data_IF_225921216458
#
_entry.id   IF_225921216458
#
_cell.length_a   1.000
_cell.length_b   1.000
_cell.length_c   1.000
_cell.angle_alpha   90.00
_cell.angle_beta   90.00
_cell.angle_gamma   90.00
#
_symmetry.space_group_name_H-M   'P 1'
#
loop_
_entity.id
_entity.type
_entity.pdbx_description
1 polymer ?
#
# COMPACT_ATOMS: atom_id res chain seq x y z
N UNK A 1 27.68 4.05 9.24
CA UNK A 1 27.25 5.20 8.91
C UNK A 1 26.78 5.44 7.39
N UNK A 2 25.23 4.91 7.49
CA UNK A 2 24.62 4.66 6.03
C UNK A 2 22.98 5.08 6.30
N UNK A 3 22.75 5.99 7.52
CA UNK A 3 21.22 5.90 7.40
C UNK A 3 20.83 6.91 6.31
N UNK A 4 21.32 8.52 6.02
CA UNK A 4 21.07 9.47 5.43
C UNK A 4 20.94 9.38 3.46
N UNK A 5 21.51 7.89 3.54
CA UNK A 5 21.15 7.94 1.70
C UNK A 5 20.27 7.25 1.41
N UNK A 6 19.45 6.40 1.75
CA UNK A 6 18.66 5.12 2.14
C UNK A 6 16.91 6.34 1.88
N UNK A 7 16.70 7.10 2.83
CA UNK A 7 15.87 8.12 2.65
C UNK A 7 15.54 8.89 1.12
N UNK A 8 17.29 9.52 0.72
CA UNK A 8 17.28 10.02 -0.58
C UNK A 8 16.93 9.01 -2.00
N UNK A 9 17.38 7.81 -2.02
CA UNK A 9 16.92 6.71 -2.52
C UNK A 9 15.39 6.22 -2.98
N UNK A 10 15.18 6.18 -1.45
CA UNK A 10 13.54 5.87 -1.10
C UNK A 10 12.83 7.04 -2.17
N UNK A 11 12.90 8.18 -1.56
CA UNK A 11 12.27 9.48 -2.37
C UNK A 11 11.92 9.47 -3.90
N UNK A 12 14.08 9.36 -4.41
CA UNK A 12 13.83 9.21 -5.71
C UNK A 12 12.99 7.92 -6.66
N UNK A 13 13.05 6.63 -5.99
CA UNK A 13 12.14 5.98 -5.72
C UNK A 13 10.74 6.32 -6.29
N UNK A 14 10.01 6.52 -4.67
CA UNK A 14 9.16 6.69 -4.44
C UNK A 14 8.23 7.75 -5.69
N UNK A 15 9.27 9.22 -6.55
CA UNK A 15 8.58 9.51 -7.68
C UNK A 15 8.13 9.00 -9.52
N UNK A 16 8.40 7.18 -8.92
CA UNK A 16 7.40 6.60 -9.78
C UNK A 16 6.47 6.28 -10.02
N UNK A 17 5.43 6.63 -8.98
CA UNK A 17 4.19 6.38 -8.42
C UNK A 17 3.51 7.24 -9.93
N UNK A 18 3.95 7.88 -10.04
CA UNK A 18 3.56 9.35 -11.26
C UNK A 18 3.57 8.16 -12.47
N UNK A 19 4.72 7.79 -12.83
CA UNK A 19 5.04 7.37 -14.43
C UNK A 19 3.98 6.97 -15.29
N UNK A 20 4.22 7.48 -16.28
CA UNK A 20 3.00 7.00 -17.35
C UNK A 20 3.37 5.26 -17.47
N UNK A 21 4.38 4.81 -17.19
CA UNK A 21 4.89 3.55 -17.72
C UNK A 21 3.94 2.43 -16.22
N UNK A 22 3.41 2.04 -16.75
CA UNK A 22 2.76 0.85 -15.47
C UNK A 22 3.93 -0.13 -14.63
N UNK A 23 5.02 -0.95 -15.53
CA UNK A 23 6.29 -1.25 -14.34
C UNK A 23 6.72 -0.16 -13.74
N UNK A 24 6.98 0.69 -13.88
CA UNK A 24 7.79 2.17 -13.44
C UNK A 24 7.00 2.57 -12.12
N UNK A 25 5.18 2.51 -12.12
CA UNK A 25 4.65 2.81 -11.34
C UNK A 25 4.95 1.51 -10.40
N UNK A 26 4.39 0.45 -10.78
CA UNK A 26 4.44 -1.10 -9.92
C UNK A 26 5.96 -1.22 -9.18
N UNK A 27 7.43 -0.77 -10.08
CA UNK A 27 8.64 -0.44 -8.84
C UNK A 27 8.64 0.48 -7.96
N UNK A 28 7.72 1.27 -7.81
CA UNK A 28 7.69 2.13 -6.79
C UNK A 28 7.07 1.43 -5.54
N UNK A 29 6.58 0.08 -5.60
CA UNK A 29 6.27 -0.24 -4.45
C UNK A 29 6.92 -1.45 -3.89
N UNK A 30 7.50 -2.41 -4.85
CA UNK A 30 8.60 -3.61 -4.44
C UNK A 30 9.34 -3.29 -3.68
N UNK A 31 10.42 -2.39 -4.11
CA UNK A 31 11.91 -2.55 -3.18
C UNK A 31 11.18 -2.04 -2.00
N UNK A 32 10.52 -1.37 -1.51
CA UNK A 32 10.13 -1.55 -0.63
C UNK A 32 9.35 -2.33 0.49
N UNK A 33 8.89 -2.88 -0.24
CA UNK A 33 8.16 -4.28 0.48
C UNK A 33 8.97 -5.36 2.04
N UNK A 34 9.76 -5.53 1.12
CA UNK A 34 10.94 -6.18 2.20
C UNK A 34 11.62 -5.23 4.24
N UNK A 35 11.49 -4.05 3.55
CA UNK A 35 11.80 -3.00 4.72
C UNK A 35 10.50 -2.18 5.56
N UNK A 36 9.22 -2.75 4.91
CA UNK A 36 8.06 -1.84 5.28
C UNK A 36 7.80 -2.56 6.64
N UNK A 37 7.88 -4.08 7.23
CA UNK A 37 7.62 -4.59 7.99
C UNK A 37 8.26 -3.34 9.68
N UNK A 38 9.68 -2.72 8.94
CA UNK A 38 10.44 -1.78 9.96
C UNK A 38 9.93 -0.12 10.49
N UNK A 39 8.89 -0.06 9.35
CA UNK A 39 8.20 1.32 9.63
C UNK A 39 9.37 2.58 9.55
N UNK A 40 9.25 3.34 10.39
CA UNK A 40 9.40 4.48 10.78
C UNK A 40 11.49 4.34 11.10
N UNK A 41 11.14 2.98 11.44
CA UNK A 41 12.74 2.49 11.57
C UNK A 41 13.38 2.86 10.67
N UNK A 42 12.99 2.60 9.36
CA UNK A 42 14.13 2.60 8.16
C UNK A 42 14.26 4.71 8.45
N UNK A 43 13.15 5.03 8.28
CA UNK A 43 13.82 6.87 8.70
C UNK A 43 12.55 7.67 8.98
N UNK A 44 12.81 8.49 9.72
CA UNK A 44 11.18 9.41 9.91
C UNK A 44 10.68 9.70 8.76
N UNK A 45 9.25 9.67 8.57
CA UNK A 45 8.19 9.66 7.48
C UNK A 45 7.94 8.36 6.51
N UNK A 46 9.17 7.63 6.60
CA UNK A 46 9.06 6.10 5.86
C UNK A 46 7.56 5.49 5.86
N UNK A 47 6.92 5.65 6.70
CA UNK A 47 5.50 5.28 6.97
C UNK A 47 4.59 5.93 5.99
N UNK A 48 4.49 7.07 6.01
CA UNK A 48 3.47 8.25 5.25
C UNK A 48 4.09 8.38 3.59
N UNK A 49 5.29 7.88 3.15
CA UNK A 49 5.48 7.78 1.64
C UNK A 49 5.11 6.71 1.69
N UNK A 50 5.66 5.94 2.07
CA UNK A 50 4.56 4.44 1.69
C UNK A 50 3.17 4.17 1.40
N UNK A 51 2.40 4.75 2.38
CA UNK A 51 1.00 5.17 2.10
C UNK A 51 0.74 5.80 0.84
N UNK A 52 1.71 6.67 0.85
CA UNK A 52 1.26 7.84 -0.36
C UNK A 52 1.47 6.99 -1.59
N UNK A 53 2.72 6.19 -1.77
CA UNK A 53 2.65 5.22 -2.81
C UNK A 53 1.73 4.12 -3.15
N UNK A 54 1.64 3.86 -2.01
CA UNK A 54 -0.34 3.21 -2.14
C UNK A 54 -1.22 3.70 -2.64
N UNK A 55 -1.62 4.92 -2.28
CA UNK A 55 -3.17 5.75 -2.40
C UNK A 55 -2.86 6.00 -3.97
N UNK A 56 -1.78 5.84 -4.66
CA UNK A 56 -1.60 6.44 -5.84
C UNK A 56 -1.36 5.74 -6.67
N UNK A 57 -0.70 4.59 -6.73
CA UNK A 57 -0.74 2.91 -7.30
C UNK A 57 -1.77 2.51 -7.31
N UNK A 58 -3.08 2.59 -6.07
CA UNK A 58 -4.08 2.06 -5.87
C UNK A 58 -5.47 2.55 -6.76
N UNK A 59 -5.44 4.40 -7.99
CA UNK A 59 -5.74 4.92 -8.53
C UNK A 59 -5.29 4.11 -9.87
N UNK A 60 -4.46 3.47 -10.38
CA UNK A 60 -4.07 2.69 -11.56
C UNK A 60 -5.46 2.01 -11.85
N UNK A 61 -6.02 1.88 -12.89
CA UNK A 61 -6.74 0.89 -13.34
C UNK A 61 -6.72 -0.45 -13.91
N UNK A 62 -5.31 -0.24 -13.53
CA UNK A 62 -4.26 -1.57 -13.87
C UNK A 62 -4.16 -2.75 -12.64
N UNK A 63 -5.00 -3.70 -13.06
CA UNK A 63 -5.00 -5.36 -11.59
C UNK A 63 -3.28 -5.07 -11.43
N UNK A 64 -2.47 -5.43 -11.85
CA UNK A 64 -1.26 -5.68 -11.75
C UNK A 64 -0.84 -4.60 -10.84
N UNK A 65 -1.24 -3.35 -11.15
CA UNK A 65 -0.63 -1.80 -9.99
C UNK A 65 -1.04 -2.45 -8.54
N UNK A 66 -2.41 -2.74 -8.25
CA UNK A 66 -3.21 -2.84 -7.20
C UNK A 66 -2.33 -4.32 -6.06
N UNK A 67 -1.32 -5.16 -7.10
CA UNK A 67 -0.52 -6.22 -6.16
C UNK A 67 0.16 -6.16 -5.42
N UNK A 68 1.00 -5.15 -6.10
CA UNK A 68 2.23 -4.33 -5.50
C UNK A 68 2.05 -3.54 -4.36
N UNK A 69 0.81 -2.87 -4.70
CA UNK A 69 0.61 -2.05 -3.45
C UNK A 69 0.07 -2.91 -2.75
N UNK A 70 -1.09 -3.82 -2.76
CA UNK A 70 -1.64 -4.66 -1.78
C UNK A 70 -0.31 -5.63 -1.02
N UNK A 71 0.98 -5.93 -1.72
CA UNK A 71 1.66 -6.71 -0.74
C UNK A 71 2.74 -5.60 0.34
N UNK A 72 2.50 -4.04 -0.61
CA UNK A 72 3.82 -3.27 0.54
C UNK A 72 2.34 -2.90 1.78
N UNK A 73 0.88 -2.77 1.61
CA UNK A 73 0.79 -2.66 2.70
C UNK A 73 0.49 -3.80 3.52
N UNK A 74 0.21 -5.16 3.15
CA UNK A 74 0.72 -6.35 3.98
C UNK A 74 1.51 -6.60 4.86
N UNK A 75 2.87 -5.77 4.72
CA UNK A 75 3.97 -5.86 5.61
C UNK A 75 4.47 -4.62 6.06
N UNK A 76 3.92 -3.57 6.08
CA UNK A 76 3.53 -2.11 6.24
C UNK A 76 2.69 -1.86 7.60
N UNK A 77 1.49 -3.22 7.59
CA UNK A 77 1.11 -3.66 8.56
C UNK A 77 1.18 -4.02 9.87
N UNK A 78 2.55 -4.72 9.72
CA UNK A 78 3.15 -5.43 10.91
C UNK A 78 3.65 -4.01 11.59
N UNK A 79 4.14 -3.20 11.58
CA UNK A 79 4.78 -1.91 12.01
C UNK A 79 3.80 -0.54 12.13
N UNK A 80 2.77 -0.37 11.16
CA UNK A 80 1.35 0.88 11.85
C UNK A 80 -0.12 0.13 11.26
N UNK A 81 -0.45 -1.02 11.92
CA UNK A 81 -1.20 -1.59 12.42
C UNK A 81 -2.67 -0.71 11.74
N UNK A 82 -2.73 0.49 12.65
CA UNK A 82 -3.77 0.94 12.91
C UNK A 82 -4.29 2.30 11.40
N UNK A 83 -2.78 2.75 11.05
CA UNK A 83 -2.85 3.47 10.02
C UNK A 83 -2.46 2.87 8.82
N UNK A 84 -2.34 1.86 8.28
CA UNK A 84 -2.84 0.91 7.14
C UNK A 84 -4.16 0.18 7.18
N UNK A 85 -5.27 0.46 8.16
CA UNK A 85 -6.05 -0.19 8.41
C UNK A 85 -7.23 1.22 7.79
N UNK A 86 -6.97 2.61 8.52
CA UNK A 86 -7.29 3.50 7.95
C UNK A 86 -7.07 3.82 6.35
N UNK A 87 -5.65 3.96 6.24
CA UNK A 87 -5.79 4.37 4.74
C UNK A 87 -6.23 2.76 3.78
N UNK A 88 -6.56 1.71 4.13
CA UNK A 88 -7.25 0.68 3.32
C UNK A 88 -8.88 0.93 3.41
N UNK A 89 -9.38 1.41 4.30
CA UNK A 89 -10.83 1.83 4.57
C UNK A 89 -10.87 3.45 3.62
N UNK A 90 -10.43 4.21 4.04
CA UNK A 90 -10.28 5.21 2.91
C UNK A 90 -10.08 5.75 1.60
N UNK A 91 -10.00 4.17 0.73
CA UNK A 91 -9.64 4.17 -0.65
C UNK A 91 -10.70 2.70 -0.82
N UNK A 92 -11.32 2.18 0.04
CA UNK A 92 -11.80 0.60 0.20
C UNK A 92 -12.72 0.55 -1.68
N UNK A 93 -12.99 1.39 -2.00
CA UNK A 93 -14.09 1.48 -3.66
C UNK A 93 -12.98 1.05 -4.13
N UNK A 94 -11.63 1.63 -4.40
CA UNK A 94 -10.42 1.46 -5.16
C UNK A 94 -10.13 0.31 -5.46
N UNK A 95 -10.18 -0.67 -4.35
CA UNK A 95 -9.39 -1.92 -4.19
C UNK A 95 -9.95 -3.02 -4.96
N UNK A 96 -9.22 -3.55 -6.04
CA UNK A 96 -9.42 -5.07 -6.60
C UNK A 96 -10.15 -6.01 -5.34
N UNK A 97 -10.86 -7.15 -6.06
CA UNK A 97 -10.66 -8.49 -4.98
C UNK A 97 -9.25 -8.72 -4.50
N UNK A 98 -8.49 -8.91 -5.45
CA UNK A 98 -7.10 -9.15 -5.01
C UNK A 98 -6.37 -8.47 -4.42
N UNK A 99 -5.88 -7.10 -4.44
CA UNK A 99 -5.30 -6.48 -3.93
C UNK A 99 -5.69 -6.02 -2.55
N UNK A 100 -6.90 -6.47 -2.18
CA UNK A 100 -7.70 -6.62 -0.69
C UNK A 100 -7.08 -7.70 0.09
N UNK A 101 -7.25 -8.78 -0.80
CA UNK A 101 -6.76 -10.03 -0.23
C UNK A 101 -5.22 -9.64 0.02
N UNK A 102 -4.47 -9.13 -0.47
CA UNK A 102 -2.99 -8.98 -0.07
C UNK A 102 -2.98 -8.35 0.88
N UNK A 103 -3.53 -7.11 0.78
CA UNK A 103 -3.17 -5.69 1.90
C UNK A 103 -3.77 -6.74 3.24
N UNK A 104 -4.59 -7.81 3.35
CA UNK A 104 -5.46 -7.78 4.64
C UNK A 104 -4.93 -9.25 4.93
N UNK A 105 -3.68 -10.06 4.23
CA UNK A 105 -3.54 -10.99 4.22
C UNK A 105 -3.07 -11.71 5.43
N UNK A 106 -2.19 -10.56 6.51
CA UNK A 106 -1.28 -11.06 8.13
C UNK A 106 -2.60 -10.26 8.89
N UNK A 107 -3.49 -10.19 8.43
CA UNK A 107 -3.94 -9.50 9.47
C UNK A 107 -5.37 -10.69 10.42
N UNK A 108 -5.99 -10.49 11.59
CA UNK A 108 -6.78 -11.67 11.97
C UNK A 108 -8.16 -11.23 10.92
N UNK A 109 -8.74 -12.96 10.88
CA UNK A 109 -9.20 -13.52 10.31
C UNK A 109 -10.77 -12.48 10.02
N UNK A 110 -10.72 -11.78 11.38
CA UNK A 110 -12.10 -10.83 11.75
C UNK A 110 -11.88 -9.33 10.95
N UNK A 111 -10.72 -8.86 10.59
CA UNK A 111 -10.28 -8.06 10.00
C UNK A 111 -10.58 -8.06 8.77
N UNK A 112 -9.70 -8.98 8.06
CA UNK A 112 -10.37 -9.61 6.45
C UNK A 112 -11.97 -9.44 6.21
N UNK A 113 -12.79 -10.04 6.89
CA UNK A 113 -13.79 -10.36 6.71
C UNK A 113 -14.77 -8.55 6.29
N UNK A 114 -13.97 -7.96 7.69
CA UNK A 114 -14.70 -6.66 7.98
C UNK A 114 -14.87 -5.37 6.99
N UNK A 115 -13.19 -5.88 6.18
CA UNK A 115 -13.26 -5.10 5.08
C UNK A 115 -13.44 -5.46 3.77
N UNK A 116 -13.61 -6.62 3.68
CA UNK A 116 -14.03 -7.27 1.93
C UNK A 116 -15.44 -7.34 2.58
N UNK A 117 -16.04 -6.97 3.93
CA UNK A 117 -17.92 -6.78 3.55
C UNK A 117 -18.34 -4.99 3.69
N UNK A 118 -17.20 -4.36 4.10
CA UNK A 118 -16.85 -3.15 4.08
C UNK A 118 -17.26 -2.76 2.43
N UNK A 119 -15.82 -2.90 1.53
CA UNK A 119 -16.12 -3.38 -0.08
C UNK A 119 -17.18 -3.38 -0.81
N UNK A 120 -17.66 -4.36 -0.51
CA UNK A 120 -18.94 -5.24 -0.73
C UNK A 120 -20.46 -4.03 -0.83
N UNK A 121 -20.41 -3.40 0.35
CA UNK A 121 -21.98 -2.81 0.90
C UNK A 121 -21.06 -1.09 -0.11
N UNK A 122 -20.02 -0.76 0.12
CA UNK A 122 -19.25 0.35 -0.54
C UNK A 122 -19.66 0.48 -2.07
N UNK A 123 -19.11 -0.37 -3.16
CA UNK A 123 -19.24 -0.61 -4.54
C UNK A 123 -20.87 -0.91 -4.78
N UNK A 124 -21.67 -1.23 -3.28
CA UNK A 124 -23.25 -1.78 -3.96
C UNK A 124 -24.10 -0.17 -3.89
N UNK A 125 -23.69 0.51 -3.07
CA UNK A 125 -24.18 2.05 -2.93
C UNK A 125 -23.54 3.11 -3.97
N UNK A 126 -22.58 2.53 -5.21
CA UNK A 126 -22.24 3.35 -6.53
C UNK A 126 -23.14 2.95 -7.65
N UNK A 127 -24.01 1.39 -7.44
CA UNK A 127 -24.68 0.74 -8.56
C UNK A 127 -26.00 1.00 -8.80
#
# INVERSE_FOLDING_TARGET
>A
MVKNEGEIYARAIARWQNAENLWQRHASCIPFVSLAKSGDTNFPGFTDLMLEICQTVMQSPERFSQTAAGWLLRELWLAAPERVVASIEAQISQFSSEGLRYATEKMPRTEQLRLRSLRKTTLANFR
#
